data_IF_746042469294
#
_entry.id   IF_746042469294
#
_cell.length_a   1.000
_cell.length_b   1.000
_cell.length_c   1.000
_cell.angle_alpha   90.00
_cell.angle_beta   90.00
_cell.angle_gamma   90.00
#
_symmetry.space_group_name_H-M   'P 1'
#
loop_
_entity.id
_entity.type
_entity.pdbx_description
1 polymer ?
#
# COMPACT_ATOMS: atom_id res chain seq x y z
N UNK A 1 25.40 -3.50 -20.34
CA UNK A 1 23.89 -4.56 -20.56
C UNK A 1 23.16 -3.13 -20.45
N UNK A 2 21.99 -2.52 -21.60
CA UNK A 2 21.61 -1.64 -22.03
C UNK A 2 19.81 -2.37 -20.98
N UNK A 3 19.55 -1.00 -19.96
CA UNK A 3 18.54 -1.57 -19.62
C UNK A 3 17.09 -0.80 -19.97
N UNK A 4 16.37 -1.38 -20.15
CA UNK A 4 15.05 -0.80 -21.01
C UNK A 4 14.13 -0.62 -20.63
N UNK A 5 13.80 -0.89 -19.11
CA UNK A 5 12.35 -0.32 -18.12
C UNK A 5 13.29 0.21 -16.71
N UNK A 6 12.26 0.60 -16.14
CA UNK A 6 12.64 0.60 -14.51
C UNK A 6 11.04 0.79 -14.18
N UNK A 7 10.77 -0.23 -12.94
CA UNK A 7 9.34 -0.99 -12.64
C UNK A 7 9.51 -0.01 -11.20
N UNK A 8 8.75 0.35 -10.57
CA UNK A 8 8.64 1.29 -9.17
C UNK A 8 7.47 0.65 -8.52
N UNK A 9 7.78 1.11 -7.67
CA UNK A 9 6.51 1.06 -6.48
C UNK A 9 6.00 2.30 -6.34
N UNK A 10 4.71 2.34 -5.78
CA UNK A 10 3.96 3.44 -5.71
C UNK A 10 4.05 4.86 -4.32
N UNK A 11 3.45 3.72 -2.88
CA UNK A 11 3.36 4.49 -1.64
C UNK A 11 4.74 4.09 -0.59
N UNK A 12 5.21 5.52 -0.71
CA UNK A 12 6.46 5.27 -0.09
C UNK A 12 7.72 5.18 -1.12
N UNK A 13 7.67 5.20 -2.33
CA UNK A 13 8.57 5.35 -3.17
C UNK A 13 8.62 6.45 -4.24
N UNK A 14 7.15 6.30 -5.15
CA UNK A 14 6.89 7.30 -6.07
C UNK A 14 5.77 8.29 -5.62
N UNK A 15 5.12 8.20 -4.69
CA UNK A 15 4.27 8.80 -3.97
C UNK A 15 4.14 8.65 -2.33
N UNK A 16 3.63 9.78 -1.67
CA UNK A 16 3.04 9.43 -0.45
C UNK A 16 4.98 9.40 0.57
N UNK A 17 5.52 10.32 0.47
CA UNK A 17 6.33 10.65 1.77
C UNK A 17 6.29 9.84 2.68
N UNK A 18 7.22 8.94 2.68
CA UNK A 18 6.85 7.80 4.23
C UNK A 18 6.10 6.51 4.38
N UNK A 19 5.11 7.05 3.18
CA UNK A 19 3.85 5.62 3.34
C UNK A 19 2.91 5.42 4.78
N UNK A 20 2.64 7.10 4.50
CA UNK A 20 1.60 7.26 5.83
C UNK A 20 0.49 7.02 5.61
N UNK A 21 -0.17 6.81 3.98
CA UNK A 21 -1.71 6.50 3.94
C UNK A 21 -2.06 5.41 4.60
N UNK A 22 -1.39 4.49 4.42
CA UNK A 22 -1.28 2.83 4.62
C UNK A 22 -1.66 2.97 6.76
N UNK A 23 -0.34 3.33 7.16
CA UNK A 23 0.00 3.00 8.56
C UNK A 23 -1.54 4.25 9.24
N UNK A 24 -1.52 5.35 8.92
CA UNK A 24 -3.16 6.50 9.51
C UNK A 24 -4.55 5.10 9.01
N UNK A 25 -4.37 4.84 8.17
CA UNK A 25 -5.36 4.00 7.94
C UNK A 25 -5.78 2.67 9.29
N UNK A 26 -4.99 1.95 9.09
CA UNK A 26 -4.54 0.62 10.39
C UNK A 26 -4.60 1.50 11.67
N UNK A 27 -4.42 2.41 11.89
CA UNK A 27 -3.87 3.27 12.99
C UNK A 27 -5.67 2.93 13.50
N UNK A 28 -6.30 4.13 12.69
CA UNK A 28 -7.75 4.52 12.83
C UNK A 28 -8.50 3.20 13.02
N UNK A 29 -8.14 2.26 12.14
CA UNK A 29 -9.28 1.17 11.66
C UNK A 29 -9.12 0.50 13.55
N UNK A 30 -7.93 0.14 14.02
CA UNK A 30 -7.92 -0.49 15.30
C UNK A 30 -8.03 0.67 17.05
N UNK A 31 -8.07 2.08 16.36
CA UNK A 31 -8.61 2.97 17.65
C UNK A 31 -9.85 2.75 17.67
N UNK A 32 -10.53 2.21 16.56
CA UNK A 32 -12.52 2.40 16.58
C UNK A 32 -12.61 1.09 16.98
N UNK A 33 -11.63 0.07 17.25
CA UNK A 33 -11.87 -1.16 17.85
C UNK A 33 -11.09 -1.29 19.31
N UNK A 34 -11.20 0.44 19.66
CA UNK A 34 -9.96 0.52 21.10
C UNK A 34 -9.37 -0.44 21.30
N UNK A 35 -8.12 -0.76 20.35
CA UNK A 35 -6.70 -0.81 20.37
C UNK A 35 -6.08 0.12 20.03
N UNK A 36 -4.91 0.42 20.68
CA UNK A 36 -3.88 1.40 20.25
C UNK A 36 -2.82 0.88 20.12
N UNK A 37 -2.52 0.80 18.86
CA UNK A 37 -1.07 0.07 18.24
C UNK A 37 -0.08 0.94 18.39
N UNK A 38 1.39 0.53 18.20
CA UNK A 38 2.42 1.44 18.38
C UNK A 38 2.70 1.32 16.69
N UNK A 39 3.34 2.47 16.30
CA UNK A 39 3.76 2.69 15.11
C UNK A 39 4.89 1.65 14.56
N UNK A 40 5.65 1.26 15.44
CA UNK A 40 6.56 0.10 15.31
C UNK A 40 5.91 -1.32 14.91
N UNK A 41 4.54 -1.59 15.44
CA UNK A 41 3.94 -2.74 15.26
C UNK A 41 2.82 -2.90 13.43
N UNK A 42 2.53 -0.98 13.44
CA UNK A 42 1.60 -0.64 12.64
C UNK A 42 2.70 -1.24 11.53
N UNK A 43 4.11 -0.56 10.98
CA UNK A 43 4.94 -0.66 10.12
C UNK A 43 5.54 -1.73 10.12
N UNK A 44 5.93 -2.70 11.67
CA UNK A 44 7.07 -4.12 10.66
C UNK A 44 5.98 -5.04 9.86
N UNK A 45 4.92 -4.93 9.41
CA UNK A 45 4.55 -5.69 8.20
C UNK A 45 4.49 -5.29 6.85
N UNK A 46 4.70 -3.68 7.02
CA UNK A 46 4.37 -2.81 5.23
C UNK A 46 5.48 -3.86 4.79
N UNK A 47 4.27 -3.88 3.40
CA UNK A 47 4.41 -4.54 2.23
C UNK A 47 3.95 -5.87 2.08
N UNK A 48 3.41 -6.55 3.05
CA UNK A 48 2.27 -7.66 3.26
C UNK A 48 0.90 -7.03 2.22
N UNK A 49 0.11 -8.25 2.16
CA UNK A 49 -1.26 -7.84 1.74
C UNK A 49 -1.86 -7.34 2.31
N UNK A 50 -2.43 -6.40 2.38
CA UNK A 50 -3.26 -5.46 3.50
C UNK A 50 -4.24 -6.34 4.45
N UNK A 51 -4.63 -7.45 3.99
CA UNK A 51 -5.37 -8.52 4.80
C UNK A 51 -4.49 -9.10 6.03
N UNK A 52 -3.07 -9.37 5.17
CA UNK A 52 -1.98 -10.14 6.02
C UNK A 52 -1.58 -9.30 7.05
N UNK A 53 -1.51 -8.55 6.45
CA UNK A 53 -1.05 -7.51 7.71
C UNK A 53 -1.80 -6.95 8.90
N UNK A 54 -2.82 -6.97 8.37
CA UNK A 54 -3.64 -6.80 9.71
C UNK A 54 -3.63 -8.37 10.92
N UNK A 55 -3.80 -9.37 9.88
CA UNK A 55 -3.89 -10.59 10.82
C UNK A 55 -2.21 -10.65 11.82
N UNK A 56 -1.33 -10.25 10.68
CA UNK A 56 0.11 -10.10 11.79
C UNK A 56 0.02 -9.49 12.72
N UNK A 57 -0.58 -8.14 12.89
CA UNK A 57 -0.56 -7.17 14.06
C UNK A 57 -1.47 -7.59 15.03
N UNK A 58 -2.82 -8.49 14.47
CA UNK A 58 -3.43 -9.51 15.77
C UNK A 58 -3.08 -10.38 16.43
N UNK A 59 -2.13 -11.39 15.45
CA UNK A 59 -1.24 -11.87 15.91
C UNK A 59 0.20 -11.75 17.09
N UNK A 60 0.14 -10.08 17.25
CA UNK A 60 1.35 -9.80 17.69
C UNK A 60 0.85 -9.82 19.47
N UNK A 61 1.81 -10.32 20.25
CA UNK A 61 1.93 -10.47 21.56
C UNK A 61 1.06 -9.48 22.38
N UNK A 62 1.57 -8.11 22.58
CA UNK A 62 0.63 -6.99 22.93
C UNK A 62 -0.34 -6.68 22.43
N UNK A 63 -0.64 -7.00 21.05
CA UNK A 63 -2.24 -6.56 20.21
C UNK A 63 -2.92 -7.28 20.70
N UNK A 64 -3.10 -8.88 20.58
CA UNK A 64 -3.74 -9.71 21.11
C UNK A 64 -3.80 -10.48 22.72
N UNK A 65 -3.35 -9.67 23.69
CA UNK A 65 -3.31 -9.19 24.22
C UNK A 65 -4.49 -8.11 25.07
N UNK A 66 -4.63 -7.04 24.50
CA UNK A 66 -5.17 -6.03 24.28
C UNK A 66 -6.52 -6.63 23.98
N UNK A 67 -6.53 -6.91 22.68
CA UNK A 67 -7.69 -7.78 22.39
C UNK A 67 -8.65 -8.73 23.12
N UNK A 68 -7.65 -9.40 24.05
CA UNK A 68 -8.72 -10.33 25.39
C UNK A 68 -8.80 -9.29 26.12
N UNK A 69 -8.30 -8.57 26.56
CA UNK A 69 -8.52 -7.95 27.67
C UNK A 69 -10.17 -6.87 27.44
N UNK A 70 -9.81 -6.46 26.23
CA UNK A 70 -11.41 -5.47 25.46
C UNK A 70 -12.07 -6.53 25.27
N UNK A 71 -12.29 -7.03 24.53
CA UNK A 71 -12.99 -8.39 24.45
C UNK A 71 -13.36 -9.70 25.12
N UNK A 72 -12.74 -10.15 25.87
CA UNK A 72 -12.67 -11.11 27.19
C UNK A 72 -12.96 -12.22 26.11
N UNK A 73 -12.20 -12.42 25.07
CA UNK A 73 -11.68 -13.22 24.11
C UNK A 73 -10.96 -13.04 22.82
N UNK A 74 -10.12 -14.33 22.32
CA UNK A 74 -9.22 -14.17 21.11
C UNK A 74 -9.87 -13.28 20.31
N UNK A 75 -8.79 -13.24 19.51
CA UNK A 75 -9.45 -12.35 17.98
C UNK A 75 -9.57 -13.40 16.98
N UNK A 76 -10.40 -13.64 15.85
CA UNK A 76 -10.61 -14.41 14.93
C UNK A 76 -10.32 -13.98 13.72
N UNK A 77 -10.82 -15.15 12.52
CA UNK A 77 -10.57 -14.40 11.32
C UNK A 77 -12.17 -13.12 10.76
N UNK A 78 -12.80 -13.41 11.32
CA UNK A 78 -13.69 -12.51 11.23
C UNK A 78 -13.73 -11.06 11.82
N UNK A 79 -12.68 -11.21 12.71
CA UNK A 79 -12.44 -9.78 13.44
C UNK A 79 -11.37 -9.27 12.44
N UNK A 80 -10.54 -10.02 11.89
CA UNK A 80 -9.45 -9.69 11.21
C UNK A 80 -10.18 -9.10 9.70
N UNK A 81 -11.32 -9.55 9.02
CA UNK A 81 -11.96 -9.25 8.17
C UNK A 81 -12.75 -7.52 8.42
N UNK A 82 -13.18 -7.91 9.49
CA UNK A 82 -14.02 -6.76 10.03
C UNK A 82 -13.05 -4.94 10.34
N UNK A 83 -11.75 -5.39 10.57
CA UNK A 83 -10.40 -5.05 10.64
C UNK A 83 -10.56 -4.30 9.64
N UNK A 84 -9.65 -5.06 8.53
CA UNK A 84 -9.67 -4.89 7.10
C UNK A 84 -10.72 -3.88 6.19
N UNK A 85 -11.76 -4.23 6.13
CA UNK A 85 -13.17 -3.60 5.46
C UNK A 85 -12.93 -2.03 6.21
N UNK A 86 -12.91 -2.07 7.44
CA UNK A 86 -13.16 -0.35 7.92
C UNK A 86 -11.69 0.00 7.49
N UNK A 87 -10.58 -0.53 7.64
CA UNK A 87 -9.06 0.01 7.05
C UNK A 87 -8.99 0.64 5.74
N UNK A 88 -10.09 -0.01 4.65
CA UNK A 88 -10.11 0.09 3.41
C UNK A 88 -11.15 1.48 2.77
N UNK A 89 -12.05 1.63 4.09
CA UNK A 89 -12.68 2.87 3.74
C UNK A 89 -11.46 3.66 4.87
N UNK A 90 -11.09 3.74 5.84
CA UNK A 90 -10.44 4.83 5.82
C UNK A 90 -8.98 5.48 4.96
N UNK A 91 -8.71 4.23 4.19
CA UNK A 91 -8.06 4.94 3.32
C UNK A 91 -8.14 5.78 2.18
N UNK A 92 -9.28 5.27 1.91
CA UNK A 92 -9.82 5.93 0.49
C UNK A 92 -10.85 7.69 1.02
N UNK A 93 -11.14 7.25 1.99
CA UNK A 93 -11.05 8.94 2.63
C UNK A 93 -9.95 9.52 2.54
N UNK A 94 -8.64 9.02 3.30
CA UNK A 94 -7.35 9.64 3.37
C UNK A 94 -6.62 9.85 1.90
N UNK A 95 -6.75 9.05 0.79
CA UNK A 95 -5.40 8.41 -0.04
C UNK A 95 -5.64 10.01 -0.96
N UNK A 96 -6.47 11.03 -1.60
CA UNK A 96 -6.06 12.27 -2.45
C UNK A 96 -5.28 13.14 -1.77
N UNK A 97 -4.95 13.06 -0.16
CA UNK A 97 -3.90 13.96 0.30
C UNK A 97 -2.44 13.20 0.34
N UNK A 98 -2.49 11.97 -0.27
CA UNK A 98 -1.20 11.30 -0.09
C UNK A 98 -0.51 10.54 -1.58
N UNK A 99 -1.58 10.85 -2.47
CA UNK A 99 -1.11 10.53 -3.93
C UNK A 99 -0.04 11.92 -4.46
N UNK A 100 0.26 12.80 -3.25
CA UNK A 100 1.97 13.62 -4.09
C UNK A 100 2.92 13.38 -4.72
N UNK A 101 3.76 13.13 -5.99
CA UNK A 101 5.03 12.83 -6.13
C UNK A 101 6.08 13.16 -5.04
N UNK A 102 6.95 12.22 -4.55
CA UNK A 102 8.26 12.80 -3.73
C UNK A 102 9.10 13.23 -4.59
N UNK A 103 9.56 14.54 -3.85
CA UNK A 103 10.79 15.04 -3.80
C UNK A 103 11.38 14.16 -5.01
N UNK A 104 12.09 14.99 -6.21
CA UNK A 104 12.72 14.52 -7.19
C UNK A 104 12.14 13.05 -8.45
N UNK A 105 11.19 12.39 -8.05
CA UNK A 105 10.61 11.37 -8.25
C UNK A 105 10.16 11.92 -10.36
N UNK A 106 9.59 13.17 -10.45
CA UNK A 106 9.16 13.64 -11.63
C UNK A 106 10.35 13.61 -12.84
N UNK A 107 11.43 14.82 -11.85
CA UNK A 107 12.88 14.66 -12.74
C UNK A 107 13.26 13.60 -12.74
N UNK A 108 13.73 12.56 -11.95
CA UNK A 108 14.09 11.10 -12.43
C UNK A 108 13.54 10.61 -13.57
N UNK A 109 12.08 10.16 -13.29
CA UNK A 109 11.55 9.77 -14.75
C UNK A 109 11.48 10.34 -16.40
N UNK A 110 11.48 11.50 -16.03
CA UNK A 110 12.13 12.88 -17.15
C UNK A 110 12.89 12.10 -17.72
N UNK A 111 14.50 12.03 -16.75
CA UNK A 111 15.71 11.89 -17.02
C UNK A 111 15.65 10.10 -17.57
N UNK A 112 15.26 9.13 -16.85
CA UNK A 112 14.84 8.09 -17.35
C UNK A 112 14.12 8.10 -18.90
N UNK A 113 13.15 8.35 -18.75
CA UNK A 113 12.63 8.32 -20.54
C UNK A 113 13.52 9.31 -21.77
N UNK A 114 14.28 10.39 -21.19
CA UNK A 114 14.88 10.99 -22.04
C UNK A 114 16.33 9.76 -22.15
N UNK A 115 16.83 8.96 -21.55
CA UNK A 115 17.58 7.76 -21.56
C UNK A 115 17.41 6.80 -22.61
N UNK A 116 15.56 6.55 -22.92
CA UNK A 116 14.58 5.80 -23.88
C UNK A 116 14.16 4.64 -22.89
N UNK A 117 14.25 4.73 -21.57
CA UNK A 117 13.48 3.50 -20.70
C UNK A 117 11.99 3.41 -20.91
N UNK A 118 11.41 2.89 -20.48
CA UNK A 118 9.89 2.34 -20.24
C UNK A 118 10.30 2.70 -18.56
N UNK A 119 8.58 3.28 -17.90
CA UNK A 119 8.60 3.18 -16.85
C UNK A 119 7.06 2.50 -16.67
N UNK A 120 7.79 1.35 -15.88
CA UNK A 120 6.47 0.18 -15.45
C UNK A 120 5.94 0.54 -13.56
N UNK A 121 5.45 0.04 -13.29
CA UNK A 121 4.81 0.02 -11.78
C UNK A 121 4.15 -1.20 -10.82
N UNK A 122 4.44 -1.36 -9.81
CA UNK A 122 3.69 -2.05 -9.14
C UNK A 122 3.14 -1.29 -7.79
N UNK A 123 1.82 -1.67 -7.63
CA UNK A 123 1.44 -1.32 -5.91
C UNK A 123 1.00 -2.60 -5.01
N UNK A 124 0.54 -2.64 -4.02
CA UNK A 124 -0.17 -3.37 -3.08
C UNK A 124 -1.32 -2.53 -2.86
N UNK A 125 -1.91 -1.32 -3.58
CA UNK A 125 -3.27 -0.89 -3.40
C UNK A 125 -4.24 -1.39 -4.31
N UNK A 126 -5.40 -1.72 -4.14
CA UNK A 126 -6.60 -1.73 -4.95
C UNK A 126 -6.35 -1.15 -6.25
N UNK A 127 -7.10 -1.61 -7.33
CA UNK A 127 -7.72 -1.06 -8.67
C UNK A 127 -8.51 0.53 -7.59
N UNK A 128 -9.55 -0.24 -7.05
CA UNK A 128 -10.32 1.18 -6.54
C UNK A 128 -9.47 2.28 -5.80
N UNK A 129 -8.18 1.82 -4.86
CA UNK A 129 -7.53 2.88 -4.33
C UNK A 129 -6.75 3.86 -5.31
N UNK A 130 -6.01 2.74 -6.69
CA UNK A 130 -5.58 3.22 -7.79
C UNK A 130 -6.36 4.12 -8.51
N UNK A 131 -7.93 3.92 -8.71
CA UNK A 131 -8.62 4.94 -9.30
C UNK A 131 -8.78 6.29 -8.54
N UNK A 132 -8.20 6.77 -7.13
CA UNK A 132 -7.86 7.88 -7.23
C UNK A 132 -6.32 8.42 -6.51
N UNK A 133 -5.22 7.25 -6.72
CA UNK A 133 -3.75 7.81 -6.21
C UNK A 133 -3.15 8.40 -8.15
N UNK A 134 -3.84 7.31 -9.37
CA UNK A 134 -3.03 7.86 -10.32
C UNK A 134 -3.87 8.88 -11.28
N UNK A 135 -4.73 9.17 -11.06
CA UNK A 135 -5.14 10.98 -11.86
C UNK A 135 -4.32 11.88 -10.82
N UNK A 136 -4.54 11.51 -9.46
CA UNK A 136 -3.88 13.27 -8.68
C UNK A 136 -1.95 12.93 -9.00
N UNK A 137 -1.55 11.79 -9.17
CA UNK A 137 0.04 11.65 -9.40
C UNK A 137 0.15 12.34 -10.32
N UNK A 138 -0.68 11.91 -11.74
CA UNK A 138 -0.80 12.45 -13.48
C UNK A 138 -0.56 13.78 -13.16
N UNK A 139 -1.75 14.26 -12.31
CA UNK A 139 -1.75 15.79 -12.42
C UNK A 139 -0.63 16.61 -11.71
N UNK A 140 0.04 16.22 -11.17
CA UNK A 140 1.13 16.57 -10.45
C UNK A 140 2.52 16.06 -11.25
N UNK A 141 2.15 15.43 -12.17
CA UNK A 141 3.62 15.07 -13.09
C UNK A 141 4.41 13.71 -12.82
N UNK A 142 3.52 12.78 -12.03
CA UNK A 142 4.18 11.48 -12.44
C UNK A 142 2.87 10.79 -12.74
N UNK A 143 3.15 10.22 -13.99
CA UNK A 143 2.30 9.42 -15.03
C UNK A 143 3.10 7.99 -15.16
N UNK A 144 3.48 7.22 -14.84
CA UNK A 144 3.89 5.70 -15.55
C UNK A 144 3.37 5.40 -16.79
N UNK A 145 4.40 4.71 -17.43
CA UNK A 145 3.50 4.00 -18.75
C UNK A 145 2.36 2.73 -18.73
N UNK A 146 2.69 1.91 -17.85
CA UNK A 146 1.89 1.14 -16.98
C UNK A 146 2.34 0.88 -15.69
N UNK A 147 0.78 0.27 -14.57
CA UNK A 147 0.41 0.12 -13.42
C UNK A 147 -0.23 -0.91 -13.14
N UNK A 148 0.43 -2.34 -12.66
CA UNK A 148 -0.38 -2.71 -12.08
C UNK A 148 -0.34 -3.15 -10.02
N UNK A 149 -1.55 -3.58 -10.21
CA UNK A 149 -2.15 -3.88 -8.77
C UNK A 149 -2.41 -5.74 -8.54
N UNK A 150 -2.63 -5.50 -7.04
CA UNK A 150 -2.71 -7.38 -7.24
C UNK A 150 -3.76 -8.00 -7.84
N UNK A 151 -5.10 -7.33 -8.25
CA UNK A 151 -6.33 -7.24 -9.19
C UNK A 151 -6.27 -7.64 -10.32
N UNK A 152 -4.60 -7.25 -10.84
CA UNK A 152 -4.45 -7.90 -12.10
C UNK A 152 -4.13 -8.96 -12.00
N UNK A 153 -3.49 -9.88 -11.11
CA UNK A 153 -3.00 -10.81 -11.15
C UNK A 153 -3.63 -11.87 -10.03
N UNK A 154 -4.51 -11.87 -10.40
CA UNK A 154 -5.92 -12.70 -8.85
C UNK A 154 -5.56 -12.61 -7.58
N UNK A 155 -4.79 -11.23 -7.28
CA UNK A 155 -4.85 -11.27 -6.32
C UNK A 155 -3.59 -11.68 -5.73
N UNK A 156 -2.80 -12.39 -6.40
CA UNK A 156 -1.35 -12.58 -5.76
C UNK A 156 -0.34 -12.02 -5.94
N UNK A 157 -0.44 -10.88 -5.25
CA UNK A 157 0.62 -9.47 -5.05
C UNK A 157 1.45 -10.33 -4.29
N UNK A 158 2.48 -8.94 -4.24
CA UNK A 158 4.05 -9.29 -3.53
C UNK A 158 3.70 -9.94 -2.08
N UNK A 159 4.59 -11.20 -1.99
CA UNK A 159 6.12 -11.16 -2.44
C UNK A 159 6.03 -12.08 -4.00
N UNK A 160 5.07 -12.20 -4.57
CA UNK A 160 4.56 -13.14 -5.80
C UNK A 160 5.38 -12.40 -7.23
N UNK A 161 6.42 -12.72 -8.30
CA UNK A 161 6.42 -11.83 -9.12
C UNK A 161 5.63 -11.34 -10.40
N UNK A 162 4.88 -11.36 -10.37
CA UNK A 162 3.18 -11.73 -11.81
C UNK A 162 3.54 -10.32 -11.81
N UNK A 163 3.15 -9.19 -10.79
CA UNK A 163 2.99 -7.59 -11.56
C UNK A 163 4.26 -7.23 -12.05
N UNK A 164 5.42 -7.81 -12.01
CA UNK A 164 6.43 -7.73 -12.69
C UNK A 164 6.56 -7.74 -13.58
N UNK A 165 6.20 -9.45 -13.91
CA UNK A 165 5.73 -10.26 -15.48
C UNK A 165 5.03 -9.16 -16.33
N UNK A 166 3.81 -8.66 -15.51
CA UNK A 166 2.68 -7.98 -16.48
C UNK A 166 3.31 -6.85 -17.10
N UNK A 167 4.37 -6.13 -16.18
CA UNK A 167 5.51 -4.92 -16.92
C UNK A 167 6.16 -5.16 -17.88
N UNK A 168 6.59 -6.29 -18.10
CA UNK A 168 7.40 -7.00 -19.16
C UNK A 168 6.65 -7.35 -20.49
N UNK A 169 5.70 -7.62 -20.35
CA UNK A 169 4.65 -7.88 -21.82
C UNK A 169 4.58 -6.74 -21.95
#
# INVERSE_FOLDING_TARGET
MKYEAVIFDWAGTTVDYGCFAPVQAFLDAFHEYGIDPTMEEVRGPMGMLKIDHIRTMLQGERISALWRDKYGRDWTEKDVQDVYELSEKKILEILPDFADPKPYVTETVASLREMGMKIGSTTGYTDEMMSIVVPKAKELGYEPDCWFSPNAVENHGRPYPYMIFKNME
#
